data_IF_764807882668
#
_entry.id   IF_764807882668
#
_cell.length_a   1.000
_cell.length_b   1.000
_cell.length_c   1.000
_cell.angle_alpha   90.00
_cell.angle_beta   90.00
_cell.angle_gamma   90.00
#
_symmetry.space_group_name_H-M   'P 1'
#
loop_
_entity.id
_entity.type
_entity.pdbx_description
1 polymer ?
#
# COMPACT_ATOMS: atom_id res chain seq x y z
N UNK A 1 -6.28 0.55 19.98
CA UNK A 1 -5.12 1.03 19.43
C UNK A 1 -4.20 -0.15 18.58
N UNK A 2 -3.53 -0.13 17.90
CA UNK A 2 -2.83 -1.30 17.49
C UNK A 2 -0.93 -0.53 17.08
N UNK A 3 0.28 -1.14 17.19
CA UNK A 3 1.15 -0.48 16.85
C UNK A 3 1.84 -0.31 15.73
N UNK A 4 2.75 0.34 15.77
CA UNK A 4 3.49 0.52 14.00
C UNK A 4 4.17 -0.52 14.05
N UNK A 5 5.09 -0.93 15.32
CA UNK A 5 5.78 -2.30 15.21
C UNK A 5 5.19 -3.34 14.41
N UNK A 6 4.14 -3.34 15.38
CA UNK A 6 2.71 -4.85 14.70
C UNK A 6 2.27 -4.72 13.24
N UNK A 7 2.50 -3.37 12.94
CA UNK A 7 1.76 -3.45 11.18
C UNK A 7 3.14 -4.01 10.47
N UNK A 8 4.31 -3.44 10.83
CA UNK A 8 5.38 -3.82 9.65
C UNK A 8 5.84 -5.34 10.33
N UNK A 9 5.68 -6.05 11.49
CA UNK A 9 5.71 -7.02 11.90
C UNK A 9 4.82 -8.44 10.66
N UNK A 10 3.60 -7.71 11.13
CA UNK A 10 2.62 -8.47 9.86
C UNK A 10 3.02 -8.10 8.13
N UNK A 11 3.47 -6.88 8.00
CA UNK A 11 3.67 -6.46 6.40
C UNK A 11 5.01 -7.68 6.13
N UNK A 12 6.02 -7.79 7.01
CA UNK A 12 7.10 -8.63 6.83
C UNK A 12 6.76 -10.27 6.57
N UNK A 13 5.79 -10.43 7.47
CA UNK A 13 5.33 -11.92 7.13
C UNK A 13 4.87 -12.22 5.53
N UNK A 14 4.83 -11.37 4.75
CA UNK A 14 4.49 -11.71 3.47
C UNK A 14 5.27 -11.36 2.38
N UNK A 15 6.59 -11.27 3.12
CA UNK A 15 7.62 -11.20 1.74
C UNK A 15 7.73 -12.44 1.51
N UNK A 16 7.86 -12.55 -0.10
CA UNK A 16 8.28 -13.16 -1.15
C UNK A 16 6.85 -13.62 -1.94
N UNK A 17 5.93 -13.13 -1.09
CA UNK A 17 3.94 -13.61 -1.15
C UNK A 17 4.26 -12.96 -3.28
N UNK A 18 3.67 -13.82 -3.94
CA UNK A 18 4.00 -13.74 -5.41
C UNK A 18 2.97 -12.74 -5.55
N UNK A 19 3.33 -11.72 -6.68
CA UNK A 19 2.39 -10.92 -7.46
C UNK A 19 1.20 -11.68 -7.91
N UNK A 20 -0.22 -11.43 -8.09
CA UNK A 20 -1.06 -11.98 -8.29
C UNK A 20 -2.44 -10.85 -8.21
N UNK A 21 -2.70 -10.57 -9.76
CA UNK A 21 -3.78 -9.76 -9.78
C UNK A 21 -5.34 -9.71 -8.78
N UNK A 22 -5.23 -9.04 -8.17
CA UNK A 22 -6.77 -8.95 -7.40
C UNK A 22 -6.66 -9.70 -6.36
N UNK A 23 -5.64 -10.62 -5.91
CA UNK A 23 -5.16 -11.46 -4.86
C UNK A 23 -4.60 -10.88 -3.67
N UNK A 24 -5.02 -11.77 -2.53
CA UNK A 24 -4.93 -10.93 -1.00
C UNK A 24 -5.02 -11.85 -0.37
N UNK A 25 -4.02 -13.05 -0.64
CA UNK A 25 -3.93 -14.44 0.42
C UNK A 25 -2.23 -14.37 0.82
N UNK A 26 -1.70 -14.24 1.82
CA UNK A 26 -0.04 -14.40 2.20
C UNK A 26 0.57 -15.99 1.76
N UNK A 27 1.05 -15.73 0.90
CA UNK A 27 2.00 -16.81 0.30
C UNK A 27 1.76 -17.09 -1.00
N UNK A 28 0.41 -16.62 -1.29
CA UNK A 28 0.07 -17.27 -2.17
C UNK A 28 0.00 -16.58 -2.98
N UNK A 29 -0.60 -15.29 -3.47
CA UNK A 29 -0.99 -14.42 -4.62
C UNK A 29 -1.70 -12.79 -3.41
N UNK A 30 -0.54 -11.98 -3.83
CA UNK A 30 -0.95 -10.33 -3.93
C UNK A 30 -0.69 -9.65 -5.07
N UNK A 31 -1.89 -8.32 -4.98
CA UNK A 31 -0.79 -7.38 -6.08
C UNK A 31 -1.23 -5.89 -5.29
N UNK A 32 -0.72 -4.59 -5.11
CA UNK A 32 -0.28 -4.08 -4.46
C UNK A 32 -1.29 -3.72 -3.61
N UNK A 33 -2.58 -3.39 -3.96
CA UNK A 33 -3.77 -3.50 -2.94
C UNK A 33 -3.94 -4.69 -2.11
N UNK A 34 -4.22 -5.71 -2.69
CA UNK A 34 -4.22 -7.06 -1.50
C UNK A 34 -3.60 -7.35 -1.02
N UNK A 35 -1.60 -7.05 -0.76
CA UNK A 35 -1.26 -6.58 0.08
C UNK A 35 -1.24 -5.60 1.46
N UNK A 36 -1.61 -4.61 1.10
CA UNK A 36 -2.03 -3.95 2.22
C UNK A 36 -3.33 -3.85 2.64
N UNK A 37 -4.44 -4.94 1.62
CA UNK A 37 -5.35 -5.27 2.75
C UNK A 37 -5.29 -6.25 3.29
N UNK A 38 -4.40 -7.42 2.89
CA UNK A 38 -4.32 -8.51 3.46
C UNK A 38 -3.53 -8.11 5.20
N UNK A 39 -2.55 -7.32 4.82
CA UNK A 39 -1.55 -6.76 5.89
C UNK A 39 -2.81 -6.07 7.02
N UNK A 40 -3.46 -5.40 6.33
CA UNK A 40 -4.51 -4.32 7.38
C UNK A 40 -5.71 -5.03 7.82
N UNK A 41 -5.87 -6.06 7.82
CA UNK A 41 -6.91 -6.73 8.08
C UNK A 41 -7.31 -7.43 9.39
N UNK A 42 -5.99 -7.46 10.12
CA UNK A 42 -5.85 -8.06 11.35
C UNK A 42 -5.96 -7.32 12.20
N UNK A 43 -5.75 -5.82 11.94
CA UNK A 43 -6.10 -4.73 12.58
C UNK A 43 -7.61 -3.68 12.87
N UNK A 44 -7.62 -3.68 11.48
CA UNK A 44 -9.04 -2.87 11.12
C UNK A 44 -10.20 -3.55 10.71
N UNK A 45 -10.47 -4.84 10.84
CA UNK A 45 -11.29 -6.18 10.65
C UNK A 45 -11.25 -5.92 8.83
N UNK A 46 -12.68 -6.48 8.72
CA UNK A 46 -12.51 -7.10 6.76
C UNK A 46 -12.68 -5.97 6.25
N UNK A 47 -11.90 -6.03 5.13
CA UNK A 47 -11.94 -4.69 3.87
C UNK A 47 -12.72 -5.48 2.86
N UNK A 48 -13.51 -4.93 2.19
CA UNK A 48 -13.99 -5.45 0.87
C UNK A 48 -13.87 -4.04 0.37
N UNK A 49 -13.12 -4.44 -1.23
CA UNK A 49 -13.21 -3.51 -2.27
C UNK A 49 -13.82 -4.23 -4.04
N UNK A 50 -14.05 -3.25 -4.43
CA UNK A 50 -14.54 -3.64 -5.91
C UNK A 50 -13.23 -4.55 -6.47
N UNK A 51 -13.56 -5.37 -7.29
CA UNK A 51 -12.79 -6.16 -8.18
C UNK A 51 -12.91 -5.86 -9.39
N UNK A 52 -13.09 -5.16 -10.11
CA UNK A 52 -13.51 -4.40 -11.40
C UNK A 52 -12.13 -3.72 -11.97
N UNK A 53 -10.97 -3.64 -10.67
CA UNK A 53 -9.98 -2.74 -11.63
C UNK A 53 -9.13 -3.94 -12.39
N UNK A 54 -8.90 -2.88 -13.73
CA UNK A 54 -7.57 -3.47 -14.04
C UNK A 54 -6.20 -3.73 -13.77
N UNK A 55 -5.09 -4.56 -14.31
CA UNK A 55 -4.13 -4.53 -14.15
C UNK A 55 -3.13 -3.15 -14.64
N UNK A 56 -3.92 -2.24 -15.53
CA UNK A 56 -3.15 -1.44 -16.02
C UNK A 56 -3.95 -0.55 -15.82
N UNK A 57 -4.76 -0.11 -14.50
CA UNK A 57 -5.92 1.20 -14.18
C UNK A 57 -4.93 2.31 -14.16
N UNK A 58 -3.50 2.69 -13.94
CA UNK A 58 -2.77 3.35 -14.18
C UNK A 58 -2.57 4.25 -15.32
N UNK A 59 -3.21 3.72 -16.61
CA UNK A 59 -3.61 4.10 -17.88
C UNK A 59 -5.14 4.98 -17.87
N UNK A 60 -5.82 4.68 -17.13
CA UNK A 60 -7.14 4.77 -17.38
C UNK A 60 -7.52 6.08 -15.98
N UNK A 61 -7.58 7.34 -16.87
CA UNK A 61 -7.60 8.62 -16.20
C UNK A 61 -9.45 8.82 -15.30
N UNK A 62 -10.03 8.44 -15.49
CA UNK A 62 -11.05 8.72 -15.54
C UNK A 62 -11.77 8.87 -13.83
N UNK A 63 -11.02 8.17 -12.88
CA UNK A 63 -10.82 8.74 -11.19
C UNK A 63 -9.90 8.20 -10.38
N UNK A 64 -9.67 8.93 -9.44
CA UNK A 64 -8.32 8.74 -8.38
C UNK A 64 -8.84 7.31 -7.78
N UNK A 65 -9.49 6.06 -8.14
CA UNK A 65 -9.94 5.48 -7.33
C UNK A 65 -9.41 4.68 -6.37
N UNK A 66 -7.74 4.73 -5.85
CA UNK A 66 -6.85 4.48 -5.14
C UNK A 66 -7.29 5.07 -4.63
N UNK A 67 -6.89 6.66 -5.04
CA UNK A 67 -6.73 8.03 -3.67
C UNK A 67 -7.95 7.68 -3.40
N UNK A 68 -9.55 7.97 -3.54
CA UNK A 68 -10.87 7.75 -3.15
C UNK A 68 -10.55 6.50 -2.03
N UNK A 69 -10.15 5.51 -2.12
CA UNK A 69 -10.37 4.26 -1.70
C UNK A 69 -9.66 4.40 -0.20
N UNK A 70 -8.70 5.31 -0.05
CA UNK A 70 -8.03 5.34 1.20
C UNK A 70 -8.54 6.26 1.97
N UNK A 71 -8.72 7.43 0.86
CA UNK A 71 -9.48 8.61 1.73
C UNK A 71 -10.43 8.33 2.15
N UNK A 72 -11.56 7.16 2.24
CA UNK A 72 -12.95 7.02 2.39
C UNK A 72 -12.01 6.06 4.02
N UNK A 73 -11.17 5.54 4.27
CA UNK A 73 -11.15 4.26 5.14
C UNK A 73 -9.89 4.73 6.03
N UNK A 74 -8.81 5.71 5.53
CA UNK A 74 -7.95 6.36 6.56
C UNK A 74 -7.82 7.84 6.50
N UNK A 75 -6.95 8.64 7.24
CA UNK A 75 -6.93 9.31 7.83
C UNK A 75 -5.57 10.12 6.35
N UNK A 76 -6.23 10.99 5.66
CA UNK A 76 -4.72 11.95 4.75
C UNK A 76 -3.61 11.96 5.77
N UNK A 77 -2.66 12.33 5.69
CA UNK A 77 -1.39 12.91 6.42
C UNK A 77 -0.24 13.71 4.88
N UNK A 78 0.29 15.00 5.40
CA UNK A 78 1.51 15.30 4.62
C UNK A 78 2.16 14.33 4.41
N UNK A 79 2.56 13.73 3.03
CA UNK A 79 4.06 12.49 3.28
C UNK A 79 4.96 13.45 3.55
N UNK A 80 5.67 13.93 4.02
CA UNK A 80 6.61 14.33 4.42
C UNK A 80 6.50 13.81 6.00
N UNK A 81 5.17 13.82 7.01
CA UNK A 81 5.33 13.57 8.48
C UNK A 81 4.65 11.51 8.19
N UNK A 82 5.24 11.24 6.84
CA UNK A 82 4.98 9.53 7.30
C UNK A 82 5.74 9.03 8.14
N UNK A 83 5.27 7.67 8.81
CA UNK A 83 6.56 7.26 9.67
C UNK A 83 6.13 5.96 9.68
N UNK A 84 6.57 5.12 9.85
CA UNK A 84 6.73 3.68 9.72
C UNK A 84 5.23 2.98 10.10
N UNK A 85 4.74 1.56 9.12
CA UNK A 85 3.32 1.41 9.16
C UNK A 85 2.12 2.45 8.19
N UNK A 86 2.50 3.65 7.95
CA UNK A 86 1.31 4.55 7.34
C UNK A 86 2.05 4.19 5.70
N UNK A 87 1.00 4.13 4.90
CA UNK A 87 0.59 4.00 3.63
C UNK A 87 0.96 5.25 2.40
N UNK A 88 1.77 5.23 1.66
CA UNK A 88 2.17 6.04 0.94
C UNK A 88 1.33 5.65 -0.75
N UNK A 89 0.96 6.46 -1.17
CA UNK A 89 0.72 5.97 -2.98
C UNK A 89 1.39 6.90 -4.04
N UNK A 90 1.58 5.91 -4.60
CA UNK A 90 2.49 6.31 -5.91
C UNK A 90 1.54 6.60 -7.26
N UNK A 91 2.14 7.27 -8.61
CA UNK A 91 1.66 7.52 -9.39
C UNK A 91 2.63 7.42 -10.38
N UNK A 92 2.13 7.80 -12.20
CA UNK A 92 2.88 7.49 -13.30
C UNK A 92 2.75 8.88 -13.57
N UNK A 93 3.70 9.77 -14.12
CA UNK A 93 3.30 10.90 -15.15
C UNK A 93 2.34 11.93 -14.38
N UNK A 94 1.90 12.59 -15.17
CA UNK A 94 0.18 13.30 -14.56
C UNK A 94 -0.96 12.28 -13.84
N UNK A 95 -0.71 11.11 -14.32
CA UNK A 95 -1.65 10.33 -13.86
C UNK A 95 -1.90 10.13 -12.14
N UNK A 96 -3.33 9.73 -11.99
CA UNK A 96 -3.31 9.44 -10.74
C UNK A 96 -2.87 8.30 -9.98
N UNK A 97 -2.72 7.91 -9.03
CA UNK A 97 -2.60 7.34 -7.96
C UNK A 97 -2.75 5.66 -8.33
N UNK A 98 -1.65 5.02 -8.59
CA UNK A 98 -1.88 3.49 -8.95
C UNK A 98 -1.20 2.21 -8.63
N UNK A 99 -0.50 2.86 -7.22
CA UNK A 99 0.73 2.10 -6.85
C UNK A 99 0.82 2.29 -5.36
N UNK A 100 0.47 1.32 -4.19
CA UNK A 100 0.98 1.59 -2.61
C UNK A 100 1.55 0.50 -2.09
N UNK A 101 2.47 1.14 -1.08
CA UNK A 101 3.03 0.48 0.05
C UNK A 101 3.18 1.12 1.54
N UNK A 102 3.81 -0.05 1.89
CA UNK A 102 3.97 0.61 3.37
C UNK A 102 5.10 1.38 4.07
N UNK A 103 5.38 2.26 4.60
CA UNK A 103 6.62 2.81 5.35
C UNK A 103 7.30 2.21 6.21
N UNK A 104 8.36 1.37 5.64
CA UNK A 104 9.39 0.75 6.59
C UNK A 104 10.17 1.60 7.56
N UNK A 105 11.17 1.13 8.74
CA UNK A 105 12.38 1.83 8.77
C UNK A 105 13.51 1.69 7.75
N UNK A 106 13.55 0.66 6.90
CA UNK A 106 14.24 0.24 6.00
C UNK A 106 13.84 1.16 4.69
N UNK A 107 12.71 1.55 4.35
CA UNK A 107 12.23 2.58 3.05
C UNK A 107 10.71 1.92 3.13
N UNK A 108 10.29 1.08 1.86
CA UNK A 108 9.03 0.64 1.86
C UNK A 108 9.13 -0.67 1.79
N UNK A 109 7.83 -1.59 1.71
CA UNK A 109 7.60 -2.68 1.65
C UNK A 109 6.18 -2.76 0.52
N UNK A 110 6.04 -3.21 -0.44
CA UNK A 110 5.18 -3.40 -1.32
C UNK A 110 5.04 -4.68 -2.04
N UNK A 111 4.29 -5.11 -2.73
CA UNK A 111 4.21 -6.09 -4.31
C UNK A 111 3.63 -5.38 -5.19
N UNK A 112 4.81 -5.00 -6.37
CA UNK A 112 4.49 -4.62 -7.28
C UNK A 112 4.54 -5.57 -8.39
N UNK A 113 4.29 -5.28 -9.68
CA UNK A 113 4.36 -6.47 -10.79
C UNK A 113 5.53 -6.71 -11.43
N UNK A 114 6.80 -5.25 -12.08
CA UNK A 114 7.77 -5.79 -11.93
C UNK A 114 9.22 -6.55 -10.89
N UNK A 115 8.61 -6.31 -9.82
CA UNK A 115 9.41 -7.44 -8.94
C UNK A 115 9.04 -8.56 -8.64
N UNK A 116 7.51 -9.14 -9.27
CA UNK A 116 7.07 -10.50 -9.44
C UNK A 116 6.75 -10.47 -7.55
N UNK A 117 6.93 -9.97 -6.54
CA UNK A 117 6.48 -10.88 -5.41
C UNK A 117 6.71 -9.22 -4.51
N UNK A 118 6.28 -9.63 -2.80
CA UNK A 118 6.30 -8.38 -1.52
C UNK A 118 7.81 -8.50 -1.71
N UNK A 119 8.27 -7.29 -1.63
CA UNK A 119 10.04 -6.75 -1.36
C UNK A 119 9.51 -6.12 -0.45
N UNK A 120 10.66 -5.76 0.27
CA UNK A 120 11.32 -4.38 1.17
C UNK A 120 12.74 -3.95 0.68
N UNK A 121 12.53 -2.52 0.47
CA UNK A 121 13.71 -2.16 0.15
C UNK A 121 14.04 -0.56 0.14
N UNK A 122 14.83 0.22 -0.24
CA UNK A 122 15.30 2.36 0.57
C UNK A 122 14.34 2.39 -0.52
N UNK A 123 13.80 3.85 0.23
CA UNK A 123 13.20 4.74 -0.62
C UNK A 123 13.73 5.97 -1.25
N UNK A 124 14.26 4.80 -2.30
CA UNK A 124 15.03 5.25 -3.31
C UNK A 124 14.90 6.98 -4.41
N UNK A 125 15.36 8.15 -5.02
CA UNK A 125 15.11 8.87 -5.74
C UNK A 125 14.08 8.50 -6.62
N UNK A 126 13.75 7.16 -7.79
CA UNK A 126 13.07 6.81 -8.41
C UNK A 126 11.29 6.91 -7.83
N UNK A 127 11.95 6.03 -6.53
CA UNK A 127 9.93 6.05 -5.88
C UNK A 127 9.72 7.24 -5.33
N UNK A 128 10.68 8.38 -4.68
CA UNK A 128 10.43 9.71 -4.05
C UNK A 128 9.80 10.88 -5.41
N UNK A 129 10.21 10.46 -6.43
CA UNK A 129 9.56 11.21 -7.82
C UNK A 129 8.07 10.81 -7.89
N UNK A 130 7.73 9.93 -7.91
CA UNK A 130 6.29 9.16 -8.08
C UNK A 130 5.52 9.30 -6.62
N UNK A 131 5.64 9.56 -5.40
CA UNK A 131 4.83 9.82 -4.51
C UNK A 131 3.59 10.58 -4.73
N UNK A 132 2.51 10.50 -4.35
CA UNK A 132 1.31 11.12 -4.69
C UNK A 132 0.59 11.61 -2.67
N UNK A 133 0.21 10.75 -2.03
CA UNK A 133 -0.22 10.73 -1.20
C UNK A 133 0.30 9.75 0.10
N UNK A 134 -0.12 10.36 1.38
CA UNK A 134 0.38 9.43 2.18
C UNK A 134 -1.61 9.42 3.25
N UNK A 135 -1.04 8.40 4.08
CA UNK A 135 -2.74 7.74 4.38
C UNK A 135 -1.92 7.22 6.01
N UNK A 136 -2.79 7.21 6.61
CA UNK A 136 -2.40 6.17 8.43
C UNK A 136 -3.69 5.68 8.32
N UNK A 137 -3.53 4.39 8.89
CA UNK A 137 -4.78 4.01 9.10
C UNK A 137 -5.22 4.17 10.67
N UNK A 138 -6.96 4.05 10.82
CA UNK A 138 -7.67 4.50 12.16
C UNK A 138 -6.74 3.84 13.16
N UNK A 139 -7.05 4.42 14.28
CA UNK A 139 -6.47 3.60 15.61
C UNK A 139 -5.01 3.24 15.86
N UNK A 140 -4.43 3.55 14.62
CA UNK A 140 -2.86 3.25 14.53
C UNK A 140 -2.10 4.25 15.89
N UNK A 141 -1.25 3.69 16.42
CA UNK A 141 -0.38 4.44 17.34
C UNK A 141 0.02 5.57 16.55
N UNK A 142 0.58 7.09 17.63
CA UNK A 142 1.17 7.92 16.80
C UNK A 142 2.72 7.54 16.93
N UNK A 143 2.93 6.87 17.67
CA UNK A 143 4.59 6.51 17.74
C UNK A 143 4.91 5.57 18.49
#
# INVERSE_FOLDING_TARGET
MFTRDAVIAEARSWLGTPWHHQASLKGVGCDCIGFIRGVAQPFVGEITIPLDYPETWHLYRAEPRMYLGFKDRCEEIEPADALAGDILLFGAGRGPAHHCAFVTPVGLIHCYREAGKVVEHGFSPWWQAKLRHAFRMPDLALA
#
